data_IF_378616515932
#
_entry.id   IF_378616515932
#
_cell.length_a   1.000
_cell.length_b   1.000
_cell.length_c   1.000
_cell.angle_alpha   90.00
_cell.angle_beta   90.00
_cell.angle_gamma   90.00
#
_symmetry.space_group_name_H-M   'P 1'
#
loop_
_entity.id
_entity.type
_entity.pdbx_description
1 polymer ?
#
# COMPACT_ATOMS: atom_id res chain seq x y z
N UNK A 1 21.90 -6.04 17.13
CA UNK A 1 21.28 -5.10 16.33
C UNK A 1 21.21 -3.94 15.93
N UNK A 2 22.10 -2.56 15.51
CA UNK A 2 22.13 -1.29 15.23
C UNK A 2 20.89 -0.78 14.63
N UNK A 3 20.14 -0.08 15.41
CA UNK A 3 19.61 0.84 14.55
C UNK A 3 20.31 1.59 13.61
N UNK A 4 19.66 1.68 12.61
CA UNK A 4 19.99 2.40 11.30
C UNK A 4 20.16 3.90 12.07
N UNK A 5 20.92 4.32 12.28
CA UNK A 5 21.70 6.06 12.51
C UNK A 5 21.07 7.13 11.83
N UNK A 6 20.64 6.68 10.61
CA UNK A 6 19.77 7.59 9.07
C UNK A 6 18.55 8.30 10.05
N UNK A 7 18.09 7.17 10.62
CA UNK A 7 15.96 7.49 10.65
C UNK A 7 16.19 8.28 12.24
N UNK A 8 17.14 8.55 12.65
CA UNK A 8 17.42 9.89 13.58
C UNK A 8 17.24 11.14 13.62
N UNK A 9 17.31 11.43 11.99
CA UNK A 9 17.63 12.94 11.69
C UNK A 9 16.47 13.33 10.80
N UNK A 10 15.06 12.60 10.88
CA UNK A 10 14.46 13.42 9.50
C UNK A 10 13.85 14.55 10.34
N UNK A 11 13.66 15.57 9.61
CA UNK A 11 13.15 16.84 10.55
C UNK A 11 11.63 16.60 10.60
N UNK A 12 11.10 17.69 11.88
CA UNK A 12 9.95 16.71 12.14
C UNK A 12 8.86 17.70 10.98
N UNK A 13 8.94 18.38 10.06
CA UNK A 13 8.23 18.48 8.98
C UNK A 13 8.08 17.46 7.49
N UNK A 14 9.05 16.74 7.54
CA UNK A 14 9.32 15.63 7.09
C UNK A 14 8.79 14.65 7.33
N UNK A 15 8.72 13.91 8.64
CA UNK A 15 8.07 12.97 9.33
C UNK A 15 6.51 13.51 9.40
N UNK A 16 6.15 14.77 9.24
CA UNK A 16 4.09 14.64 9.37
C UNK A 16 3.62 14.76 7.94
N UNK A 17 4.98 14.93 7.17
CA UNK A 17 4.53 14.86 5.66
C UNK A 17 4.36 12.89 5.79
N UNK A 18 5.05 11.92 5.76
CA UNK A 18 5.18 10.76 5.90
C UNK A 18 4.32 10.34 6.01
N UNK A 19 3.62 10.67 7.70
CA UNK A 19 2.56 10.22 8.36
C UNK A 19 1.25 10.71 7.58
N UNK A 20 1.32 11.56 7.16
CA UNK A 20 0.10 12.00 6.17
C UNK A 20 -0.62 11.44 5.16
N UNK A 21 1.00 11.14 4.14
CA UNK A 21 0.77 9.98 3.55
C UNK A 21 0.37 8.72 3.83
N UNK A 22 1.30 7.83 4.30
CA UNK A 22 0.60 6.76 5.14
C UNK A 22 -0.43 6.31 5.81
N UNK A 23 -1.34 7.26 5.95
CA UNK A 23 -2.53 7.78 6.48
C UNK A 23 -3.52 7.72 5.47
N UNK A 24 -2.99 8.51 4.24
CA UNK A 24 -4.08 8.79 3.17
C UNK A 24 -3.85 7.41 2.82
N UNK A 25 -2.76 6.49 2.15
CA UNK A 25 -2.68 5.44 1.28
C UNK A 25 -3.85 4.35 2.29
N UNK A 26 -3.48 4.57 3.87
CA UNK A 26 -4.21 3.51 4.57
C UNK A 26 -5.99 3.69 4.65
N UNK A 27 -6.32 4.84 4.52
CA UNK A 27 -7.50 5.21 4.06
C UNK A 27 -8.18 4.59 2.88
N UNK A 28 -7.27 5.14 1.73
CA UNK A 28 -7.40 4.34 0.22
C UNK A 28 -7.84 3.20 0.18
N UNK A 29 -6.81 2.60 0.73
CA UNK A 29 -6.65 0.57 0.50
C UNK A 29 -7.78 0.37 1.60
N UNK A 30 -8.31 0.50 2.83
CA UNK A 30 -8.89 0.18 3.44
C UNK A 30 -10.22 0.08 2.59
N UNK A 31 -10.25 1.38 2.18
CA UNK A 31 -11.90 1.11 0.89
C UNK A 31 -12.43 -0.38 0.38
N UNK A 32 -11.53 -0.67 -0.15
CA UNK A 32 -11.04 -2.26 -1.47
C UNK A 32 -11.89 -3.04 -0.30
N UNK A 33 -12.13 -3.03 0.88
CA UNK A 33 -12.41 -4.37 1.67
C UNK A 33 -13.92 -4.11 1.74
N UNK A 34 -14.44 -3.09 1.52
CA UNK A 34 -16.01 -2.53 1.52
C UNK A 34 -17.15 -3.81 2.20
N UNK A 35 -16.79 -3.50 3.61
CA UNK A 35 -17.71 -4.49 4.56
C UNK A 35 -17.76 -5.71 4.96
N UNK A 36 -15.97 -6.27 4.33
CA UNK A 36 -15.38 -7.17 4.38
C UNK A 36 -16.04 -8.71 3.77
N UNK A 37 -16.96 -8.48 2.60
CA UNK A 37 -17.94 -9.72 1.95
C UNK A 37 -18.39 -8.98 1.16
N UNK A 38 -18.63 -9.92 -0.06
CA UNK A 38 -18.79 -9.99 -1.12
C UNK A 38 -18.92 -10.53 -2.55
N UNK A 39 -19.87 -10.95 -3.56
CA UNK A 39 -19.98 -11.84 -4.42
C UNK A 39 -18.94 -13.03 -4.00
N UNK A 40 -19.37 -14.05 -2.70
CA UNK A 40 -18.52 -15.36 -2.66
C UNK A 40 -17.52 -15.34 -2.08
N UNK A 41 -17.07 -14.08 -1.69
CA UNK A 41 -15.71 -13.78 -1.48
C UNK A 41 -15.42 -12.90 -0.02
N UNK A 42 -14.39 -13.17 1.16
CA UNK A 42 -14.43 -12.52 2.37
C UNK A 42 -13.21 -11.72 1.50
N UNK A 43 -13.04 -10.41 2.43
CA UNK A 43 -11.66 -9.49 2.46
C UNK A 43 -11.53 -8.91 3.26
N UNK A 44 -10.54 -9.50 3.75
CA UNK A 44 -9.39 -8.74 4.63
C UNK A 44 -8.58 -7.55 4.60
N UNK A 45 -8.45 -6.09 5.38
CA UNK A 45 -7.76 -5.29 5.36
C UNK A 45 -6.77 -5.67 6.39
N UNK A 46 -5.25 -5.18 5.44
CA UNK A 46 -4.02 -5.58 6.62
C UNK A 46 -3.36 -4.00 6.23
N UNK A 47 -3.29 -3.27 7.27
CA UNK A 47 -2.88 -2.22 7.39
C UNK A 47 -1.67 -2.38 8.65
N UNK A 48 -0.44 -2.26 7.98
CA UNK A 48 0.53 -1.90 9.07
C UNK A 48 1.14 -0.58 8.67
N UNK A 49 0.52 0.30 9.92
CA UNK A 49 1.39 1.69 9.79
C UNK A 49 3.07 1.83 10.11
N UNK A 50 3.63 0.96 10.65
CA UNK A 50 4.99 0.81 11.39
C UNK A 50 5.51 0.59 10.08
N UNK A 51 5.34 -0.32 9.54
CA UNK A 51 6.19 -0.70 7.93
C UNK A 51 5.44 0.62 6.71
N UNK A 52 4.59 0.43 6.90
CA UNK A 52 3.71 1.45 5.98
C UNK A 52 3.46 0.66 4.60
N UNK A 53 2.44 -0.92 4.96
CA UNK A 53 2.46 -2.13 4.42
C UNK A 53 0.66 -2.23 4.38
N UNK A 54 0.26 -2.20 3.43
CA UNK A 54 -1.44 -1.52 3.33
C UNK A 54 -2.07 -2.68 2.33
N UNK A 55 -2.73 -4.11 2.40
CA UNK A 55 -3.17 -4.45 1.63
C UNK A 55 -4.36 -5.05 1.61
N UNK A 56 -5.48 -5.50 0.56
CA UNK A 56 -6.67 -5.79 1.02
C UNK A 56 -6.21 -7.50 0.20
N UNK A 57 -6.78 -8.69 1.16
CA UNK A 57 -6.73 -9.91 0.54
C UNK A 57 -8.53 -10.62 0.30
N UNK A 58 -8.30 -11.26 -0.41
CA UNK A 58 -9.44 -12.19 -1.06
C UNK A 58 -9.21 -13.42 -0.64
N UNK A 59 -10.27 -13.54 -0.28
CA UNK A 59 -10.74 -15.24 0.05
C UNK A 59 -12.14 -15.68 -0.08
N UNK A 60 -11.65 -17.22 -0.66
CA UNK A 60 -13.33 -17.58 -1.49
C UNK A 60 -14.12 -18.11 0.08
N UNK A 61 -14.84 -18.27 -0.01
CA UNK A 61 -16.43 -18.63 0.26
C UNK A 61 -17.80 -18.51 -0.10
N UNK A 62 -18.66 -19.39 -0.36
CA UNK A 62 -18.80 -20.53 0.68
C UNK A 62 -17.88 -21.75 0.76
N UNK A 63 -17.41 -21.90 -0.06
CA UNK A 63 -16.00 -22.57 -0.94
C UNK A 63 -14.69 -22.40 -1.32
N UNK A 64 -13.59 -22.80 -1.01
CA UNK A 64 -12.35 -22.75 -1.21
C UNK A 64 -11.78 -23.33 -2.95
N UNK A 65 -12.42 -22.96 -4.09
CA UNK A 65 -12.26 -23.01 -4.90
C UNK A 65 -10.88 -22.46 -6.08
N UNK A 66 -10.31 -21.35 -5.07
CA UNK A 66 -9.04 -20.69 -5.64
C UNK A 66 -8.31 -20.68 -4.24
N UNK A 67 -7.02 -20.33 -4.29
CA UNK A 67 -5.84 -19.56 -3.45
C UNK A 67 -6.45 -18.51 -3.27
N UNK A 68 -6.28 -18.03 -1.84
CA UNK A 68 -6.51 -16.67 -1.05
C UNK A 68 -5.26 -15.92 -1.86
N UNK A 69 -6.04 -14.91 -2.43
CA UNK A 69 -5.18 -13.66 -3.10
C UNK A 69 -5.11 -12.09 -2.73
N UNK A 70 -4.21 -11.27 -3.47
CA UNK A 70 -4.12 -9.54 -3.06
C UNK A 70 -5.38 -9.09 -3.72
N UNK A 71 -6.28 -8.62 -3.47
CA UNK A 71 -6.79 -7.63 -4.18
C UNK A 71 -6.02 -6.30 -4.91
N UNK A 72 -5.87 -5.47 -3.48
CA UNK A 72 -4.36 -4.22 -3.67
C UNK A 72 -3.30 -4.71 -2.94
N UNK A 73 -2.31 -4.26 -3.14
CA UNK A 73 -1.49 -3.62 -2.31
C UNK A 73 -0.54 -2.41 -2.86
N UNK A 74 -0.37 -1.45 -1.63
CA UNK A 74 0.31 -0.76 -1.40
C UNK A 74 1.42 -0.96 -0.56
N UNK A 75 2.27 0.02 -0.62
CA UNK A 75 3.54 0.80 0.52
C UNK A 75 4.08 2.09 0.40
N UNK A 76 4.10 2.48 1.43
CA UNK A 76 4.87 3.79 1.32
C UNK A 76 6.17 4.15 1.81
N UNK A 77 6.98 4.17 1.37
CA UNK A 77 8.74 4.44 1.18
C UNK A 77 8.81 5.68 0.95
N UNK A 78 9.67 6.61 2.01
CA UNK A 78 10.37 7.87 1.79
C UNK A 78 8.79 8.51 1.62
N UNK A 79 8.82 9.29 0.39
CA UNK A 79 7.83 9.97 0.10
C UNK A 79 6.86 9.71 -1.24
N UNK A 80 7.20 8.18 -1.30
CA UNK A 80 6.52 7.64 -2.31
C UNK A 80 5.44 6.84 -2.17
N UNK A 81 4.61 6.56 -2.71
CA UNK A 81 3.74 5.70 -2.72
C UNK A 81 3.79 4.13 -3.91
N UNK A 82 3.98 3.02 -3.76
CA UNK A 82 4.54 1.90 -4.09
C UNK A 82 2.91 0.99 -4.21
N UNK A 83 2.39 0.81 -5.53
CA UNK A 83 1.06 -0.16 -6.16
C UNK A 83 2.19 -1.23 -6.88
N UNK A 84 2.15 -2.26 -5.51
CA UNK A 84 2.72 -3.84 -5.89
C UNK A 84 1.80 -4.69 -6.66
N UNK A 85 -0.01 -4.54 -5.99
CA UNK A 85 -0.69 -5.32 -6.69
C UNK A 85 -2.31 -4.56 -6.77
N UNK A 86 -3.02 -4.27 -7.92
CA UNK A 86 -4.19 -3.73 -7.89
C UNK A 86 -4.92 -4.33 -9.45
N UNK A 87 -5.93 -5.46 -8.65
CA UNK A 87 -6.96 -5.78 -9.59
C UNK A 87 -8.18 -5.93 -9.54
N UNK A 88 -8.09 -4.67 -9.24
CA UNK A 88 -9.97 -3.49 -9.26
C UNK A 88 -9.57 -3.13 -10.67
N UNK A 89 -11.11 -2.86 -10.86
CA UNK A 89 -11.11 -2.20 -12.10
C UNK A 89 -11.54 -0.59 -11.43
N UNK A 90 -11.55 0.22 -10.33
CA UNK A 90 -11.34 1.09 -9.81
C UNK A 90 -10.13 1.19 -9.20
N UNK A 91 -9.08 1.77 -9.92
CA UNK A 91 -7.66 1.70 -9.45
C UNK A 91 -7.17 2.57 -8.39
N UNK A 92 -6.26 2.16 -7.86
CA UNK A 92 -6.06 2.80 -6.75
C UNK A 92 -5.22 4.22 -7.09
N UNK A 93 -4.52 4.06 -7.95
CA UNK A 93 -3.80 5.66 -8.44
C UNK A 93 -4.50 6.23 -8.46
N UNK A 94 -5.63 6.11 -9.06
CA UNK A 94 -6.80 6.85 -9.25
C UNK A 94 -7.47 7.73 -8.30
N UNK A 95 -7.51 6.87 -7.32
CA UNK A 95 -8.46 7.34 -6.04
C UNK A 95 -7.19 8.37 -4.94
N UNK A 96 -5.61 7.87 -5.38
CA UNK A 96 -4.80 8.58 -4.37
C UNK A 96 -4.46 9.93 -5.28
N UNK A 97 -4.89 10.05 -6.11
CA UNK A 97 -4.43 11.14 -7.20
C UNK A 97 -5.81 12.26 -6.77
N UNK A 98 -7.00 11.67 -6.83
CA UNK A 98 -7.64 12.25 -6.15
C UNK A 98 -7.95 12.67 -4.38
N UNK A 99 -7.17 12.33 -3.90
CA UNK A 99 -6.81 12.67 -2.69
C UNK A 99 -5.25 13.44 -3.26
N UNK A 100 -5.11 14.36 -3.41
CA UNK A 100 -4.40 15.06 -4.17
C UNK A 100 -2.85 14.08 -4.14
N UNK A 101 -2.18 13.16 -4.24
CA UNK A 101 -1.24 12.92 -4.23
C UNK A 101 -0.78 12.84 -5.46
N UNK A 102 0.60 13.35 -5.75
CA UNK A 102 0.63 13.59 -7.29
C UNK A 102 1.28 12.52 -7.90
N UNK A 103 1.16 11.96 -9.53
CA UNK A 103 1.42 10.57 -9.83
C UNK A 103 2.91 10.69 -10.31
N UNK A 104 3.82 11.60 -10.04
CA UNK A 104 5.65 10.99 -9.58
C UNK A 104 6.04 10.59 -8.37
N UNK A 105 4.93 10.96 -7.41
CA UNK A 105 4.90 10.38 -6.17
C UNK A 105 4.51 8.60 -5.76
N UNK A 106 4.06 8.67 -7.09
CA UNK A 106 3.29 7.05 -7.21
C UNK A 106 3.76 6.21 -8.16
N UNK A 107 4.26 4.85 -7.95
CA UNK A 107 5.12 4.21 -8.82
C UNK A 107 3.85 2.93 -8.84
N UNK A 108 3.36 2.48 -9.94
CA UNK A 108 2.84 1.10 -10.66
C UNK A 108 3.78 0.10 -10.90
N UNK A 109 4.28 -0.77 -9.46
CA UNK A 109 5.40 -1.55 -9.97
C UNK A 109 4.44 -2.81 -10.68
N UNK A 110 3.21 -3.16 -10.42
CA UNK A 110 2.51 -4.49 -11.53
C UNK A 110 2.23 -4.05 -12.86
N UNK A 111 2.83 -2.63 -12.92
CA UNK A 111 3.24 -2.09 -14.42
C UNK A 111 4.21 -2.02 -15.56
N UNK A 112 5.56 -2.64 -14.42
CA UNK A 112 6.69 -2.31 -14.56
C UNK A 112 7.18 -1.44 -14.48
N UNK A 113 6.41 -0.30 -13.31
CA UNK A 113 7.64 0.91 -13.31
C UNK A 113 8.60 0.84 -12.49
N UNK A 114 9.27 1.61 -12.59
CA UNK A 114 10.92 1.27 -11.81
C UNK A 114 10.77 1.88 -10.71
N UNK A 115 10.99 1.01 -9.83
CA UNK A 115 10.76 1.64 -8.00
C UNK A 115 12.27 2.37 -7.89
N UNK A 116 12.12 3.29 -7.83
CA UNK A 116 13.43 4.76 -7.75
C UNK A 116 13.88 4.19 -6.39
N UNK A 117 15.36 4.20 -5.95
CA UNK A 117 16.18 3.53 -5.03
C UNK A 117 15.41 2.03 -4.60
N UNK A 118 15.42 1.04 -4.95
CA UNK A 118 14.99 -0.25 -5.05
C UNK A 118 15.44 -0.98 -3.67
N UNK A 119 16.98 0.02 -3.10
CA UNK A 119 17.39 -0.95 -2.29
C UNK A 119 16.77 -0.48 -0.80
N UNK A 120 16.00 0.80 -1.17
CA UNK A 120 15.08 1.44 0.70
C UNK A 120 13.73 0.33 0.57
N UNK A 121 13.53 -0.15 -0.91
CA UNK A 121 11.99 -1.07 -0.97
C UNK A 121 12.28 -2.65 -0.81
N UNK A 122 13.44 -2.99 -0.91
CA UNK A 122 13.42 -4.59 -0.71
C UNK A 122 13.36 -4.99 1.30
N UNK A 123 12.24 -5.97 1.52
CA UNK A 123 12.50 -5.85 2.67
C UNK A 123 13.65 -6.66 3.15
N UNK A 124 14.62 -5.96 3.95
CA UNK A 124 16.11 -6.90 5.00
C UNK A 124 16.19 -8.11 4.27
N UNK A 125 17.02 -8.52 3.12
CA UNK A 125 17.68 -10.02 2.88
C UNK A 125 18.37 -9.94 4.38
#
# INVERSE_FOLDING_TARGET
>A
MLANPLMNQLPESLAGRMDNLKRTVREEVEKYATGGRGANILLFAILDDERGIYAVNAVDYLKRDDVAGVVVLARVVGDRVVIEEDMTDKKLVDALQQREISRDQIVLAYAGETIPDAAQFELDA
#
